data_IF_280507083881
#
_entry.id   IF_280507083881
#
_cell.length_a   1.000
_cell.length_b   1.000
_cell.length_c   1.000
_cell.angle_alpha   90.00
_cell.angle_beta   90.00
_cell.angle_gamma   90.00
#
_symmetry.space_group_name_H-M   'P 1'
#
loop_
_entity.id
_entity.type
_entity.pdbx_description
1 polymer ?
#
# COMPACT_ATOMS: atom_id res chain seq x y z
N UNK A 1 -72.62 42.01 -13.18
CA UNK A 1 -71.14 41.54 -13.32
C UNK A 1 -70.66 42.25 -11.66
N UNK A 2 -70.18 41.41 -11.34
CA UNK A 2 -69.48 41.85 -9.67
C UNK A 2 -68.18 41.30 -9.94
N UNK A 3 -67.60 41.93 -9.78
CA UNK A 3 -65.62 42.47 -9.72
C UNK A 3 -65.43 41.82 -8.63
N UNK A 4 -65.37 40.33 -8.45
CA UNK A 4 -63.97 40.49 -6.98
C UNK A 4 -63.04 40.45 -6.89
N UNK A 5 -62.33 41.84 -6.22
CA UNK A 5 -61.06 42.33 -5.61
C UNK A 5 -60.35 41.12 -4.74
N UNK A 6 -59.23 40.39 -4.82
CA UNK A 6 -58.69 39.62 -4.29
C UNK A 6 -58.03 40.64 -3.48
N UNK A 7 -57.95 40.39 -2.33
CA UNK A 7 -57.10 41.02 -1.61
C UNK A 7 -55.46 40.12 -1.49
N UNK A 8 -53.94 40.93 -1.50
CA UNK A 8 -52.82 40.22 -1.70
C UNK A 8 -52.45 40.16 0.02
N UNK A 9 -52.59 39.00 0.54
CA UNK A 9 -52.05 38.36 2.10
C UNK A 9 -51.05 38.62 2.08
N UNK A 10 -50.22 39.78 2.39
CA UNK A 10 -48.66 40.00 2.65
C UNK A 10 -48.51 39.11 3.70
N UNK A 11 -47.94 38.17 3.55
CA UNK A 11 -47.27 36.87 4.18
C UNK A 11 -45.94 37.99 4.92
N UNK A 12 -46.03 38.31 5.86
CA UNK A 12 -44.37 38.43 6.55
C UNK A 12 -43.62 37.95 6.99
N UNK A 13 -42.29 37.68 5.93
CA UNK A 13 -41.41 36.60 6.28
C UNK A 13 -41.11 37.17 7.59
N UNK A 14 -41.06 36.62 8.46
CA UNK A 14 -40.41 36.69 10.18
C UNK A 14 -38.63 36.39 9.79
N UNK A 15 -38.13 36.82 9.67
CA UNK A 15 -36.84 36.37 9.70
C UNK A 15 -36.02 35.93 11.00
N UNK A 16 -35.32 35.28 11.62
CA UNK A 16 -34.58 34.74 12.54
C UNK A 16 -34.16 35.58 13.15
N UNK A 17 -34.04 35.50 14.75
CA UNK A 17 -33.10 36.08 15.68
C UNK A 17 -31.85 35.92 15.35
N UNK A 18 -31.36 36.72 16.30
CA UNK A 18 -29.94 36.91 16.36
C UNK A 18 -29.14 35.36 17.40
N UNK A 19 -30.08 35.21 18.70
CA UNK A 19 -30.03 34.43 19.39
C UNK A 19 -30.68 32.73 18.94
N UNK A 20 -31.77 32.51 18.43
CA UNK A 20 -31.60 31.57 17.57
C UNK A 20 -30.40 31.31 16.51
N UNK A 21 -30.00 32.03 15.80
CA UNK A 21 -28.68 31.80 14.91
C UNK A 21 -27.49 31.21 15.56
N UNK A 22 -27.41 31.97 17.12
CA UNK A 22 -26.07 31.48 17.87
C UNK A 22 -26.67 30.12 18.34
N UNK A 23 -27.75 29.89 18.90
CA UNK A 23 -28.18 28.45 19.49
C UNK A 23 -28.25 27.36 18.40
N UNK A 24 -28.25 27.77 17.37
CA UNK A 24 -28.53 26.65 16.19
C UNK A 24 -27.28 26.75 15.68
N UNK A 25 -26.25 27.79 15.52
CA UNK A 25 -24.78 27.17 15.42
C UNK A 25 -24.19 27.05 16.17
N UNK A 26 -24.27 27.01 17.24
CA UNK A 26 -23.44 26.04 18.92
C UNK A 26 -23.85 24.59 18.38
N UNK A 27 -25.19 24.25 18.59
CA UNK A 27 -25.68 22.64 18.53
C UNK A 27 -25.20 22.34 17.10
N UNK A 28 -25.45 22.76 16.30
CA UNK A 28 -25.03 22.64 14.47
C UNK A 28 -23.31 22.43 14.98
N UNK A 29 -22.67 23.05 15.30
CA UNK A 29 -20.71 22.84 15.16
C UNK A 29 -20.78 21.54 16.29
N UNK A 30 -20.94 21.29 17.15
CA UNK A 30 -21.24 20.39 18.30
C UNK A 30 -21.59 19.01 17.44
N UNK A 31 -22.84 18.81 16.54
CA UNK A 31 -23.18 17.74 15.95
C UNK A 31 -21.94 17.62 14.92
N UNK A 32 -21.63 18.49 13.91
CA UNK A 32 -20.80 17.70 13.23
C UNK A 32 -19.91 17.70 13.21
N UNK A 33 -18.92 18.10 14.72
CA UNK A 33 -17.85 18.11 15.19
C UNK A 33 -17.78 16.31 15.24
N UNK A 34 -19.16 15.77 15.97
CA UNK A 34 -19.53 14.63 15.88
C UNK A 34 -19.19 13.56 15.28
N UNK A 35 -19.86 13.97 13.68
CA UNK A 35 -20.04 12.92 12.58
C UNK A 35 -18.43 13.25 12.10
N UNK A 36 -18.08 13.88 11.85
CA UNK A 36 -16.23 13.91 11.11
C UNK A 36 -15.75 13.03 12.20
N UNK A 37 -15.79 13.31 13.62
CA UNK A 37 -15.04 12.16 14.15
C UNK A 37 -15.28 10.94 13.77
N UNK A 38 -16.23 10.80 13.64
CA UNK A 38 -17.10 9.14 13.36
C UNK A 38 -16.59 8.83 11.83
N UNK A 39 -16.34 9.60 10.83
CA UNK A 39 -16.23 9.11 9.45
C UNK A 39 -14.79 9.20 9.51
N UNK A 40 -13.78 10.10 10.26
CA UNK A 40 -12.04 10.22 10.45
C UNK A 40 -11.85 8.59 10.94
N UNK A 41 -12.54 8.65 11.99
CA UNK A 41 -12.42 6.82 12.79
C UNK A 41 -12.54 6.14 11.48
N UNK A 42 -13.51 5.66 11.14
CA UNK A 42 -14.16 4.73 9.65
C UNK A 42 -13.04 4.95 8.47
N UNK A 43 -12.14 5.97 8.45
CA UNK A 43 -11.20 6.10 7.44
C UNK A 43 -10.36 5.45 7.57
N UNK A 44 -9.42 5.81 8.87
CA UNK A 44 -8.57 5.20 9.73
C UNK A 44 -8.86 3.55 9.58
N UNK A 45 -10.15 3.09 10.24
CA UNK A 45 -10.23 1.71 10.61
C UNK A 45 -10.49 1.00 9.13
N UNK A 46 -10.87 1.70 8.27
CA UNK A 46 -10.57 0.85 6.72
C UNK A 46 -9.51 0.68 6.20
N UNK A 47 -8.25 1.25 6.17
CA UNK A 47 -7.00 1.42 5.96
C UNK A 47 -6.34 -0.07 6.68
N UNK A 48 -6.41 -0.11 8.16
CA UNK A 48 -5.99 -0.89 8.90
C UNK A 48 -7.21 -2.33 8.43
N UNK A 49 -8.01 -2.27 7.96
CA UNK A 49 -9.03 -3.70 7.22
C UNK A 49 -7.99 -4.12 5.96
N UNK A 50 -7.89 -2.64 5.29
CA UNK A 50 -7.43 -3.51 3.81
C UNK A 50 -5.95 -4.29 3.88
N UNK A 51 -4.79 -3.39 4.88
CA UNK A 51 -3.59 -3.77 5.12
C UNK A 51 -3.61 -5.42 5.98
N UNK A 52 -4.75 -5.64 6.57
CA UNK A 52 -4.93 -6.75 7.25
C UNK A 52 -5.15 -7.90 6.23
N UNK A 53 -6.30 -7.44 5.27
CA UNK A 53 -6.42 -8.12 4.23
C UNK A 53 -5.58 -8.55 3.43
N UNK A 54 -4.67 -7.64 3.23
CA UNK A 54 -3.35 -7.68 2.24
C UNK A 54 -2.34 -8.40 2.63
N UNK A 55 -2.33 -8.36 4.13
CA UNK A 55 -1.29 -9.31 4.71
C UNK A 55 -2.18 -10.93 4.39
N UNK A 56 -3.17 -11.13 4.96
CA UNK A 56 -3.96 -12.42 4.58
C UNK A 56 -3.82 -13.22 3.32
N UNK A 57 -4.02 -12.25 3.05
CA UNK A 57 -3.56 -12.89 1.15
C UNK A 57 -2.24 -13.33 1.15
N UNK A 58 -1.06 -12.33 1.38
CA UNK A 58 0.29 -12.45 1.10
C UNK A 58 0.57 -14.24 2.17
N UNK A 59 0.20 -13.65 3.14
CA UNK A 59 0.50 -15.35 4.19
C UNK A 59 -0.03 -16.54 3.19
N UNK A 60 -1.41 -16.57 3.26
CA UNK A 60 -1.96 -17.62 2.10
C UNK A 60 -1.28 -18.05 0.96
N UNK A 61 -0.96 -16.67 0.25
CA UNK A 61 0.00 -16.93 -1.20
C UNK A 61 1.14 -17.99 -0.73
N UNK A 62 2.34 -17.65 0.11
CA UNK A 62 3.35 -17.73 0.93
C UNK A 62 2.95 -19.54 1.17
N UNK A 63 1.56 -19.95 2.01
CA UNK A 63 1.63 -21.05 2.12
C UNK A 63 1.30 -22.32 1.53
N UNK A 64 0.56 -21.58 0.21
CA UNK A 64 0.48 -22.16 -0.92
C UNK A 64 1.29 -22.43 -1.85
N UNK A 65 2.36 -21.57 -2.08
CA UNK A 65 3.68 -21.37 -2.85
C UNK A 65 4.94 -22.50 -2.01
N UNK A 66 4.57 -22.75 -0.88
CA UNK A 66 5.45 -23.20 0.03
C UNK A 66 4.77 -24.91 -0.03
N UNK A 67 3.37 -25.31 -0.07
CA UNK A 67 3.14 -26.31 -0.34
C UNK A 67 3.25 -27.23 -1.67
N UNK A 68 2.78 -26.19 -2.94
CA UNK A 68 3.37 -26.56 -3.62
C UNK A 68 4.88 -27.08 -4.06
N UNK A 69 5.62 -26.65 -3.71
CA UNK A 69 7.01 -26.59 -3.91
C UNK A 69 7.24 -27.86 -2.92
N UNK A 70 6.98 -27.93 -1.48
CA UNK A 70 6.82 -29.21 -1.18
C UNK A 70 6.43 -30.21 -1.63
N UNK A 71 5.31 -30.25 -1.90
CA UNK A 71 4.92 -31.27 -2.91
C UNK A 71 5.18 -31.92 -4.63
N UNK A 72 6.25 -31.02 -4.47
CA UNK A 72 6.68 -31.18 -6.23
C UNK A 72 8.30 -31.59 -5.87
N UNK A 73 8.69 -31.42 -4.55
CA UNK A 73 10.10 -31.78 -4.02
C UNK A 73 10.30 -33.27 -4.48
N UNK A 74 11.59 -33.63 -4.84
CA UNK A 74 12.26 -34.97 -4.95
C UNK A 74 13.41 -35.30 -3.92
N UNK A 75 13.94 -34.24 -3.22
CA UNK A 75 14.76 -34.13 -1.99
C UNK A 75 14.18 -32.87 -1.39
N UNK A 76 14.80 -33.35 -0.17
CA UNK A 76 15.35 -32.24 1.03
C UNK A 76 16.56 -32.22 1.66
N UNK A 77 16.99 -30.79 1.29
CA UNK A 77 18.59 -30.95 2.16
C UNK A 77 18.62 -30.07 3.55
N UNK A 78 19.16 -29.90 4.28
CA UNK A 78 19.41 -29.36 5.61
C UNK A 78 20.61 -28.27 5.42
N UNK A 79 20.47 -27.39 5.63
CA UNK A 79 21.70 -26.27 5.08
C UNK A 79 22.15 -25.74 6.68
N UNK A 80 21.30 -25.43 7.72
CA UNK A 80 21.54 -25.39 9.14
C UNK A 80 19.80 -25.46 9.60
N UNK A 81 19.80 -24.68 11.10
CA UNK A 81 19.18 -24.89 12.26
C UNK A 81 17.83 -24.26 11.41
N UNK A 82 17.60 -23.43 10.32
CA UNK A 82 16.95 -22.03 10.10
C UNK A 82 16.80 -22.22 8.72
N UNK A 83 17.74 -22.78 7.88
CA UNK A 83 17.32 -23.19 6.42
C UNK A 83 17.66 -23.90 6.10
N UNK A 84 16.60 -24.67 4.71
CA UNK A 84 16.42 -26.04 4.10
C UNK A 84 16.11 -25.22 2.81
N UNK A 85 16.71 -26.23 1.91
CA UNK A 85 17.06 -26.67 0.19
C UNK A 85 15.88 -27.29 0.14
N UNK A 86 14.58 -26.88 -0.89
CA UNK A 86 14.05 -28.17 -1.40
C UNK A 86 14.96 -28.58 -3.10
N UNK A 87 14.95 -29.77 -3.62
CA UNK A 87 15.03 -29.97 -4.65
C UNK A 87 13.71 -30.21 -5.89
N UNK A 88 13.45 -29.34 -6.57
CA UNK A 88 11.99 -29.38 -7.07
C UNK A 88 12.60 -29.85 -8.87
N UNK A 89 11.26 -29.96 -9.55
CA UNK A 89 11.75 -30.31 -11.28
C UNK A 89 12.27 -29.49 -12.12
N UNK A 90 12.99 -29.66 -12.98
CA UNK A 90 13.96 -29.04 -14.03
C UNK A 90 13.31 -27.62 -14.78
N UNK A 91 12.21 -27.39 -14.21
CA UNK A 91 11.34 -25.88 -14.75
C UNK A 91 11.09 -25.35 -13.88
N UNK A 92 11.34 -25.10 -12.52
CA UNK A 92 11.39 -24.37 -11.67
C UNK A 92 12.11 -22.78 -11.32
N UNK A 93 13.31 -23.26 -11.10
CA UNK A 93 14.19 -22.30 -10.48
C UNK A 93 15.33 -21.89 -11.78
N UNK A 94 15.92 -20.90 -11.64
CA UNK A 94 16.73 -20.26 -13.14
C UNK A 94 18.24 -21.25 -12.15
N UNK A 95 17.83 -21.77 -10.56
CA UNK A 95 19.35 -21.82 -10.07
C UNK A 95 19.38 -23.72 -10.03
N UNK A 96 19.03 -24.27 -11.01
CA UNK A 96 19.09 -25.59 -11.18
C UNK A 96 18.36 -26.60 -10.28
N UNK A 97 17.35 -25.88 -10.17
CA UNK A 97 15.59 -26.59 -9.57
C UNK A 97 15.57 -26.72 -7.46
N UNK A 98 16.49 -25.55 -7.45
CA UNK A 98 16.71 -25.29 -5.89
C UNK A 98 16.29 -24.23 -5.34
N UNK A 99 15.10 -24.47 -4.55
CA UNK A 99 14.62 -23.47 -3.74
C UNK A 99 14.58 -23.35 -2.60
N UNK A 100 15.54 -22.14 -1.67
CA UNK A 100 15.93 -22.17 -0.55
C UNK A 100 14.88 -21.71 0.38
N UNK A 101 14.61 -22.34 1.63
CA UNK A 101 13.46 -21.61 2.45
C UNK A 101 14.77 -21.42 3.62
N UNK A 102 14.41 -19.79 4.50
CA UNK A 102 14.87 -19.68 5.88
C UNK A 102 14.29 -18.89 6.22
N UNK A 103 14.29 -19.14 7.91
CA UNK A 103 14.15 -18.37 8.87
C UNK A 103 14.74 -17.32 9.54
N UNK A 104 14.04 -16.13 9.39
CA UNK A 104 15.03 -14.82 10.14
C UNK A 104 15.45 -15.02 11.79
N UNK A 105 15.94 -15.47 12.17
CA UNK A 105 16.01 -15.72 13.62
C UNK A 105 16.43 -14.70 14.53
N UNK A 106 16.00 -13.19 14.27
CA UNK A 106 16.74 -12.28 14.75
C UNK A 106 15.22 -11.64 15.75
N UNK A 107 15.82 -11.53 16.43
CA UNK A 107 14.58 -11.36 17.84
C UNK A 107 14.19 -10.02 17.27
N UNK A 108 14.67 -8.67 16.83
CA UNK A 108 14.34 -7.43 16.65
C UNK A 108 14.70 -7.17 15.03
N UNK A 109 13.60 -6.41 14.56
CA UNK A 109 13.87 -5.86 12.90
C UNK A 109 12.64 -6.03 12.15
N UNK A 110 12.78 -5.53 10.79
CA UNK A 110 11.02 -5.34 10.37
C UNK A 110 10.77 -6.97 9.65
N UNK A 111 12.11 -8.22 9.24
CA UNK A 111 11.47 -9.43 9.21
C UNK A 111 11.70 -10.09 10.08
N UNK A 112 11.45 -9.93 11.27
CA UNK A 112 12.63 -10.04 12.81
C UNK A 112 11.42 -11.70 12.78
N UNK A 113 11.94 -13.27 13.26
CA UNK A 113 10.93 -14.48 13.20
C UNK A 113 10.00 -14.31 11.74
N UNK A 114 10.48 -14.13 10.36
CA UNK A 114 9.44 -13.94 9.35
C UNK A 114 10.25 -15.38 8.86
N UNK A 115 9.60 -16.28 8.07
CA UNK A 115 10.06 -17.18 7.30
C UNK A 115 9.70 -17.03 5.71
N UNK A 116 10.72 -17.07 4.87
CA UNK A 116 10.40 -16.04 3.47
C UNK A 116 10.98 -17.61 2.57
N UNK A 117 10.93 -17.49 1.34
CA UNK A 117 11.78 -17.75 0.24
C UNK A 117 13.11 -17.18 -0.28
N UNK A 118 13.99 -17.93 -0.65
CA UNK A 118 15.25 -17.21 -0.43
C UNK A 118 15.23 -16.95 -2.40
N UNK A 119 14.90 -15.80 -3.19
CA UNK A 119 15.12 -15.68 -4.29
C UNK A 119 16.56 -15.48 -4.65
N UNK A 120 17.04 -16.18 -5.90
CA UNK A 120 18.45 -16.02 -5.81
C UNK A 120 18.15 -14.67 -7.16
N UNK A 121 18.63 -14.03 -6.62
CA UNK A 121 18.64 -12.72 -7.57
C UNK A 121 17.58 -12.36 -8.42
N UNK A 122 16.16 -11.89 -7.64
CA UNK A 122 15.88 -11.21 -8.46
C UNK A 122 16.06 -9.69 -9.05
N UNK A 123 16.21 -9.41 -10.69
CA UNK A 123 16.38 -8.12 -10.82
C UNK A 123 15.54 -7.24 -10.69
N UNK A 124 15.64 -6.46 -9.81
CA UNK A 124 15.01 -5.33 -9.88
C UNK A 124 15.09 -4.41 -11.03
N UNK A 125 14.02 -3.92 -12.06
CA UNK A 125 14.02 -3.04 -12.82
C UNK A 125 13.67 -2.13 -12.38
N UNK A 126 14.67 -1.04 -12.40
CA UNK A 126 13.74 0.31 -12.02
C UNK A 126 13.98 0.94 -13.04
N UNK A 127 12.93 1.44 -13.24
CA UNK A 127 12.81 2.08 -14.67
C UNK A 127 12.75 4.16 -14.02
N UNK A 128 14.02 4.71 -14.52
CA UNK A 128 14.23 6.01 -13.85
C UNK A 128 14.03 6.63 -15.18
N UNK A 129 13.44 7.43 -14.62
CA UNK A 129 13.04 9.32 -15.37
C UNK A 129 14.43 10.50 -15.12
N UNK A 130 15.80 10.20 -15.58
CA UNK A 130 16.48 11.22 -14.84
C UNK A 130 16.35 12.60 -15.29
N UNK A 131 15.85 13.45 -14.41
CA UNK A 131 16.17 14.81 -14.31
C UNK A 131 17.56 15.11 -13.82
N UNK A 132 17.69 16.29 -14.64
CA UNK A 132 19.04 16.82 -14.50
C UNK A 132 19.56 16.99 -13.32
N UNK A 133 20.01 16.22 -12.11
CA UNK A 133 20.62 16.20 -10.86
C UNK A 133 21.58 15.14 -10.36
N UNK A 134 22.47 15.96 -10.15
CA UNK A 134 23.72 15.20 -10.30
C UNK A 134 23.93 13.86 -9.55
N UNK A 135 23.16 12.98 -8.79
CA UNK A 135 23.59 11.85 -8.10
C UNK A 135 21.97 10.78 -7.36
N UNK A 136 22.67 9.53 -8.55
CA UNK A 136 22.15 8.32 -7.69
C UNK A 136 22.68 7.68 -6.92
N UNK A 137 22.18 8.03 -5.67
CA UNK A 137 23.04 7.02 -4.21
C UNK A 137 22.50 5.76 -4.05
N UNK A 138 23.24 4.64 -4.03
CA UNK A 138 22.42 3.12 -4.17
C UNK A 138 23.06 2.51 -2.68
N UNK A 139 22.71 2.72 -1.83
CA UNK A 139 22.98 2.40 -0.37
C UNK A 139 22.59 0.84 -0.60
N UNK A 140 23.51 -0.39 -1.06
CA UNK A 140 23.77 -1.97 -0.78
C UNK A 140 24.52 -2.23 -2.06
N UNK A 141 25.43 -3.07 -1.13
CA UNK A 141 26.98 -3.40 -1.66
C UNK A 141 26.88 -4.33 -2.48
N UNK A 142 25.49 -4.68 -3.54
CA UNK A 142 25.74 -5.62 -4.72
C UNK A 142 24.25 -5.04 -6.21
N UNK A 143 24.54 -3.88 -5.82
CA UNK A 143 23.85 -3.27 -7.26
C UNK A 143 24.01 -2.68 -8.00
N UNK A 144 24.93 -3.11 -8.94
CA UNK A 144 25.75 -2.70 -10.70
C UNK A 144 24.65 -1.82 -10.98
N UNK A 145 24.15 -0.34 -10.76
CA UNK A 145 23.50 0.20 -11.56
C UNK A 145 24.51 0.89 -12.90
N UNK A 146 24.32 0.85 -14.20
CA UNK A 146 24.82 1.03 -15.41
C UNK A 146 23.89 2.31 -16.08
N UNK A 147 24.53 3.32 -15.93
CA UNK A 147 23.68 4.29 -16.96
C UNK A 147 24.30 4.78 -18.09
N UNK A 148 23.87 4.61 -19.27
CA UNK A 148 25.09 5.69 -20.46
C UNK A 148 23.80 7.00 -21.20
N UNK A 149 24.38 8.10 -21.20
CA UNK A 149 23.56 8.79 -21.83
C UNK A 149 24.13 9.85 -22.82
N UNK A 150 23.93 10.11 -23.52
CA UNK A 150 23.71 10.78 -24.88
C UNK A 150 23.40 12.16 -24.89
N UNK A 151 24.34 13.06 -25.16
CA UNK A 151 24.31 14.68 -24.99
C UNK A 151 24.14 14.37 -26.70
N UNK A 152 22.92 14.95 -27.16
CA UNK A 152 22.55 15.92 -28.81
C UNK A 152 22.94 17.23 -28.22
N UNK A 153 23.57 17.95 -28.86
CA UNK A 153 23.88 19.37 -29.44
C UNK A 153 22.64 20.40 -29.92
N UNK A 154 21.84 21.03 -28.94
CA UNK A 154 21.05 22.05 -30.45
C UNK A 154 21.66 22.89 -30.97
N UNK A 155 21.56 22.72 -31.80
CA UNK A 155 22.36 23.75 -32.95
C UNK A 155 21.87 25.12 -32.35
N UNK A 156 22.63 26.16 -32.08
CA UNK A 156 22.29 27.45 -32.23
C UNK A 156 21.50 28.12 -33.54
N UNK A 157 20.93 28.67 -33.76
CA UNK A 157 20.03 29.71 -34.60
C UNK A 157 20.48 31.15 -34.50
#
# INVERSE_FOLDING_TARGET
MITSTARPEDRRAAGFTLVELMVAGGIGSVILTGVLSVVLMMGRSGLSASNYADMEAQSRRAVDEFAQDVRMASNLTWNSATSVTLTVPDNYPADGNRVTYALDGSATGPTANSFYRELSTKRLQLTMNPRTTRQTTVDQNTLVVSASYVLRNKPSN
#
